data_IF_121380434353
#
_entry.id   IF_121380434353
#
_cell.length_a   1.000
_cell.length_b   1.000
_cell.length_c   1.000
_cell.angle_alpha   90.00
_cell.angle_beta   90.00
_cell.angle_gamma   90.00
#
_symmetry.space_group_name_H-M   'P 1'
#
loop_
_entity.id
_entity.type
_entity.pdbx_description
1 polymer ?
#
# COMPACT_ATOMS: atom_id res chain seq x y z
N UNK A 1 -6.67 -33.34 5.02
CA UNK A 1 -7.54 -33.19 4.00
C UNK A 1 -9.01 -32.38 4.51
N UNK A 2 -8.36 -31.35 5.41
CA UNK A 2 -9.39 -30.24 6.32
C UNK A 2 -9.65 -29.01 5.74
N UNK A 3 -8.44 -28.38 4.99
CA UNK A 3 -8.22 -27.30 4.55
C UNK A 3 -8.96 -26.44 3.34
N UNK A 4 -9.70 -27.05 2.85
CA UNK A 4 -10.91 -26.80 1.72
C UNK A 4 -12.05 -26.07 2.14
N UNK A 5 -13.04 -26.51 3.29
CA UNK A 5 -13.83 -25.68 3.88
C UNK A 5 -14.00 -24.54 4.24
N UNK A 6 -12.77 -24.31 4.38
CA UNK A 6 -12.80 -22.57 4.80
C UNK A 6 -12.96 -21.34 4.23
N UNK A 7 -11.59 -22.29 2.94
CA UNK A 7 -11.49 -21.18 1.40
C UNK A 7 -13.08 -20.77 0.97
N UNK A 8 -13.87 -22.10 1.19
CA UNK A 8 -15.27 -22.01 0.07
C UNK A 8 -15.80 -20.96 1.45
N UNK A 9 -16.34 -21.58 2.65
CA UNK A 9 -16.88 -20.71 3.35
C UNK A 9 -15.83 -19.44 2.89
N UNK A 10 -15.25 -18.77 3.25
CA UNK A 10 -15.05 -17.16 3.40
C UNK A 10 -14.98 -16.92 1.53
N UNK A 11 -15.17 -17.55 0.35
CA UNK A 11 -15.55 -16.78 -0.98
C UNK A 11 -17.11 -16.75 -0.76
N UNK A 12 -17.97 -18.01 -0.29
CA UNK A 12 -19.33 -17.65 -0.36
C UNK A 12 -19.95 -16.40 0.73
N UNK A 13 -18.97 -16.30 2.10
CA UNK A 13 -19.62 -15.13 3.14
C UNK A 13 -19.58 -13.86 2.16
N UNK A 14 -17.87 -13.58 1.37
CA UNK A 14 -17.39 -12.08 0.40
C UNK A 14 -18.41 -11.94 -0.58
N UNK A 15 -18.95 -13.43 -1.64
CA UNK A 15 -19.94 -12.85 -2.49
C UNK A 15 -21.14 -12.83 -2.23
N UNK A 16 -21.79 -13.60 -0.91
CA UNK A 16 -23.25 -12.72 -0.32
C UNK A 16 -23.14 -11.28 0.33
N UNK A 17 -22.08 -11.38 1.00
CA UNK A 17 -21.65 -9.35 1.04
C UNK A 17 -21.95 -8.53 -0.02
N UNK A 18 -21.18 -9.16 -1.49
CA UNK A 18 -21.30 -8.08 -2.31
C UNK A 18 -22.43 -8.34 -2.82
N UNK A 19 -23.84 -9.09 -3.17
CA UNK A 19 -25.06 -9.54 -3.31
C UNK A 19 -25.98 -8.68 -2.67
N UNK A 20 -25.43 -8.52 -1.19
CA UNK A 20 -26.41 -7.75 -0.87
C UNK A 20 -26.12 -6.20 -0.38
N UNK A 21 -24.64 -5.86 -0.83
CA UNK A 21 -24.32 -4.84 -0.96
C UNK A 21 -24.88 -4.04 -2.20
N UNK A 22 -24.68 -4.86 -3.13
CA UNK A 22 -25.79 -4.67 -4.70
C UNK A 22 -26.99 -4.73 -4.70
N UNK A 23 -27.23 -5.61 -3.42
CA UNK A 23 -29.27 -5.37 -3.40
C UNK A 23 -29.49 -3.88 -2.61
N UNK A 24 -28.52 -3.80 -1.78
CA UNK A 24 -29.25 -2.58 -0.79
C UNK A 24 -28.89 -1.25 -1.84
N UNK A 25 -28.01 -1.14 -2.64
CA UNK A 25 -27.86 -0.20 -3.96
C UNK A 25 -29.11 0.12 -4.81
N UNK A 26 -29.17 -1.13 -5.54
CA UNK A 26 -30.49 -0.83 -5.86
C UNK A 26 -31.46 -0.66 -5.36
N UNK A 27 -32.16 -1.22 -4.37
CA UNK A 27 -33.07 -1.11 -3.66
C UNK A 27 -33.57 0.06 -3.22
N UNK A 28 -31.66 1.27 -2.72
CA UNK A 28 -31.90 2.59 -2.39
C UNK A 28 -32.49 3.64 -3.33
N UNK A 29 -31.51 2.84 -4.52
CA UNK A 29 -32.00 3.76 -5.78
C UNK A 29 -34.03 3.00 -6.25
N UNK A 30 -34.14 2.25 -6.14
CA UNK A 30 -35.59 1.42 -6.61
C UNK A 30 -36.91 2.44 -5.54
N UNK A 31 -36.22 2.53 -4.15
CA UNK A 31 -37.47 3.23 -3.00
C UNK A 31 -37.22 4.84 -3.87
N UNK A 32 -36.06 5.85 -3.93
CA UNK A 32 -35.83 6.84 -4.58
C UNK A 32 -36.21 7.17 -5.57
N UNK A 33 -36.42 6.35 -6.40
CA UNK A 33 -37.25 6.67 -8.20
C UNK A 33 -38.77 6.25 -8.21
N UNK A 34 -39.47 5.73 -7.21
CA UNK A 34 -40.50 5.48 -6.64
C UNK A 34 -41.32 6.83 -5.50
N UNK A 35 -40.24 7.33 -5.27
CA UNK A 35 -40.98 8.40 -4.38
C UNK A 35 -40.69 9.70 -4.52
N UNK A 36 -40.06 10.02 -6.14
CA UNK A 36 -39.23 10.82 -6.46
C UNK A 36 -38.47 11.84 -5.47
N UNK A 37 -37.36 10.84 -5.17
CA UNK A 37 -36.28 11.23 -3.87
C UNK A 37 -36.94 12.01 -2.34
N UNK A 38 -37.59 11.22 -2.03
CA UNK A 38 -38.10 11.33 -0.60
C UNK A 38 -38.58 9.74 0.38
N UNK A 39 -38.39 9.92 1.60
CA UNK A 39 -38.50 9.14 2.36
C UNK A 39 -40.10 8.31 2.44
N UNK A 40 -40.56 7.13 1.59
CA UNK A 40 -41.58 6.34 2.04
C UNK A 40 -42.80 6.95 3.13
N UNK A 41 -43.83 7.81 2.53
CA UNK A 41 -44.92 8.38 3.44
C UNK A 41 -44.35 9.85 4.40
N UNK A 42 -43.29 10.28 3.70
CA UNK A 42 -42.42 11.73 4.43
C UNK A 42 -42.31 12.60 3.33
N UNK A 43 -42.16 13.55 3.98
CA UNK A 43 -41.62 15.07 2.84
C UNK A 43 -40.43 14.93 3.30
N UNK A 44 -39.41 14.27 3.73
CA UNK A 44 -38.13 14.46 3.86
C UNK A 44 -37.16 13.81 3.02
N UNK A 45 -36.70 14.55 1.97
CA UNK A 45 -35.57 14.07 0.75
C UNK A 45 -34.59 13.51 1.26
N UNK A 46 -33.91 12.78 0.37
CA UNK A 46 -33.72 11.55 0.53
C UNK A 46 -31.85 12.27 0.42
N UNK A 47 -30.95 11.85 1.49
CA UNK A 47 -29.43 12.54 1.49
C UNK A 47 -28.98 12.44 0.42
N UNK A 48 -29.22 12.01 -1.12
CA UNK A 48 -28.54 11.82 -2.25
C UNK A 48 -29.61 11.47 -3.43
N UNK A 49 -29.34 12.26 -4.88
CA UNK A 49 -30.66 12.39 -5.65
C UNK A 49 -30.10 10.93 -6.18
N UNK A 50 -31.90 10.24 -6.65
CA UNK A 50 -31.58 9.14 -7.38
C UNK A 50 -31.08 8.99 -8.64
N UNK A 51 -31.52 10.30 -9.62
CA UNK A 51 -31.08 10.58 -10.79
C UNK A 51 -29.85 9.18 -11.29
N UNK A 52 -29.85 8.81 -12.46
CA UNK A 52 -29.00 7.73 -12.96
C UNK A 52 -27.75 8.89 -13.64
N UNK A 53 -27.52 10.14 -13.53
CA UNK A 53 -26.18 10.86 -13.44
C UNK A 53 -25.98 11.00 -12.33
N UNK A 54 -26.26 10.85 -10.98
CA UNK A 54 -25.67 10.82 -9.78
C UNK A 54 -25.28 9.61 -9.10
N UNK A 55 -26.15 8.42 -9.57
CA UNK A 55 -26.49 6.78 -9.64
C UNK A 55 -26.43 5.90 -10.35
N UNK A 56 -25.75 5.63 -11.16
CA UNK A 56 -25.78 4.16 -12.43
C UNK A 56 -26.21 2.88 -11.58
N UNK A 57 -26.72 2.39 -12.06
CA UNK A 57 -27.36 1.16 -11.96
C UNK A 57 -26.20 0.50 -11.64
N UNK A 58 -26.17 -0.28 -10.81
CA UNK A 58 -24.62 -1.43 -10.77
C UNK A 58 -24.49 -2.22 -11.63
N UNK A 59 -25.70 -2.65 -12.48
CA UNK A 59 -25.53 -3.54 -13.22
C UNK A 59 -24.53 -2.80 -14.90
N UNK A 60 -24.84 -1.35 -14.93
CA UNK A 60 -24.18 -0.32 -16.17
C UNK A 60 -22.88 -0.11 -15.31
N UNK A 61 -22.42 -0.06 -14.32
CA UNK A 61 -21.04 -0.31 -13.88
C UNK A 61 -20.12 -1.38 -14.22
N UNK A 62 -21.38 -2.70 -14.03
CA UNK A 62 -21.03 -3.64 -14.02
C UNK A 62 -20.45 -4.29 -15.73
N UNK A 63 -21.01 -3.28 -16.54
CA UNK A 63 -21.10 -3.97 -18.07
C UNK A 63 -19.81 -2.73 -18.66
N UNK A 64 -19.63 -1.64 -18.17
CA UNK A 64 -18.64 -0.73 -18.49
C UNK A 64 -17.23 -1.24 -18.08
N UNK A 65 -17.37 -2.10 -17.24
CA UNK A 65 -16.13 -2.98 -17.20
C UNK A 65 -15.61 -3.91 -18.37
N UNK A 66 -16.13 -4.25 -18.72
CA UNK A 66 -16.00 -4.92 -20.44
C UNK A 66 -16.21 -4.46 -21.66
N UNK A 67 -16.52 -2.82 -21.47
CA UNK A 67 -16.34 -1.77 -22.25
C UNK A 67 -15.37 -1.38 -22.65
N UNK A 68 -15.35 -0.81 -24.07
CA UNK A 68 -13.87 -0.39 -24.77
C UNK A 68 -13.35 1.22 -24.18
N UNK A 69 -13.03 1.36 -23.37
CA UNK A 69 -12.57 2.59 -23.22
C UNK A 69 -11.04 2.92 -23.83
N UNK A 70 -11.57 4.39 -24.60
CA UNK A 70 -10.83 5.48 -25.81
C UNK A 70 -9.90 6.08 -24.91
N UNK A 71 -9.10 5.37 -24.50
CA UNK A 71 -7.97 6.42 -24.72
C UNK A 71 -7.09 6.20 -25.45
N UNK A 72 -6.41 7.45 -26.24
CA UNK A 72 -6.55 7.95 -27.27
C UNK A 72 -4.58 7.19 -27.80
N UNK A 73 -4.69 5.66 -27.57
CA UNK A 73 -3.69 4.90 -27.88
C UNK A 73 -4.06 3.25 -28.21
N UNK A 74 -5.09 2.97 -27.18
CA UNK A 74 -5.21 1.41 -27.86
C UNK A 74 -6.80 1.41 -27.16
N UNK A 75 -7.72 0.44 -28.10
CA UNK A 75 -8.95 0.10 -27.53
C UNK A 75 -8.66 -1.34 -26.57
N UNK A 76 -9.07 -1.08 -25.35
CA UNK A 76 -9.07 -2.58 -24.45
C UNK A 76 -9.96 -2.48 -23.66
N UNK A 77 -10.69 -3.72 -23.05
CA UNK A 77 -11.90 -3.23 -22.19
C UNK A 77 -11.37 -2.75 -21.20
N UNK A 78 -12.05 -2.16 -20.48
CA UNK A 78 -11.63 -1.32 -18.75
C UNK A 78 -11.18 -1.97 -17.93
N UNK A 79 -11.72 -3.38 -17.71
CA UNK A 79 -10.60 -4.13 -16.29
C UNK A 79 -9.41 -4.48 -17.43
N UNK A 80 -9.12 -4.88 -18.34
CA UNK A 80 -7.65 -5.04 -18.42
C UNK A 80 -6.63 -3.61 -18.63
N UNK A 81 -7.09 -2.10 -18.98
CA UNK A 81 -7.23 -1.45 -18.66
C UNK A 81 -6.07 -1.21 -17.16
N UNK A 82 -7.20 -1.34 -16.74
CA UNK A 82 -7.38 -1.21 -15.09
C UNK A 82 -5.94 -1.77 -14.23
N UNK A 83 -6.32 -3.24 -14.73
CA UNK A 83 -5.21 -4.59 -14.63
C UNK A 83 -3.65 -3.84 -14.77
N UNK A 84 -3.80 -3.45 -16.12
CA UNK A 84 -2.22 -3.19 -16.70
C UNK A 84 -2.11 -1.59 -15.97
N UNK A 85 -2.60 -0.65 -15.44
CA UNK A 85 -2.35 0.36 -14.69
C UNK A 85 -1.80 0.14 -13.42
N UNK A 86 -2.73 -0.84 -12.69
CA UNK A 86 -2.38 -1.33 -11.26
C UNK A 86 -1.21 -2.04 -11.31
N UNK A 87 -0.61 -2.76 -12.28
CA UNK A 87 0.36 -3.38 -12.45
C UNK A 87 2.02 -2.81 -12.62
N UNK A 88 1.76 -1.57 -13.68
CA UNK A 88 2.63 -0.52 -13.60
C UNK A 88 2.93 -0.18 -12.40
N UNK A 89 1.77 0.69 -11.91
CA UNK A 89 2.01 1.45 -10.05
C UNK A 89 2.45 0.26 -9.46
N UNK A 90 2.32 -1.43 -9.19
CA UNK A 90 2.73 -2.31 -8.86
C UNK A 90 4.14 -2.28 -9.02
N UNK A 91 4.99 -1.73 -10.16
CA UNK A 91 6.17 -2.30 -10.41
C UNK A 91 6.74 -0.83 -9.78
N UNK A 92 6.41 0.27 -9.70
CA UNK A 92 6.89 1.47 -9.80
C UNK A 92 7.28 1.39 -7.97
N UNK A 93 6.14 0.73 -6.87
CA UNK A 93 6.39 0.37 -5.80
C UNK A 93 7.10 -0.81 -5.24
N UNK A 94 7.67 -1.97 -6.08
CA UNK A 94 8.52 -3.22 -5.82
C UNK A 94 9.86 -2.61 -6.10
N UNK A 95 10.33 -1.45 -7.38
CA UNK A 95 11.25 -1.26 -7.55
C UNK A 95 11.55 -0.01 -6.32
N UNK A 96 11.36 0.84 -6.02
CA UNK A 96 11.50 2.11 -5.00
C UNK A 96 11.01 1.27 -3.23
N UNK A 97 10.69 -0.02 -3.25
CA UNK A 97 10.81 -0.73 -2.15
C UNK A 97 12.18 -1.53 -1.91
N UNK A 98 12.73 -1.84 -3.53
CA UNK A 98 13.83 -2.69 -3.58
C UNK A 98 15.10 -1.59 -3.12
N UNK A 99 14.84 -0.54 -3.86
CA UNK A 99 15.45 0.33 -3.51
C UNK A 99 16.17 1.24 -1.98
N UNK A 100 14.75 1.27 -1.52
CA UNK A 100 14.33 1.30 -0.01
C UNK A 100 15.29 0.64 0.80
N UNK A 101 14.79 -0.81 0.79
CA UNK A 101 15.09 -2.22 1.31
C UNK A 101 16.49 -1.88 1.17
N UNK A 102 17.17 -1.85 0.19
CA UNK A 102 18.61 -1.91 -0.12
C UNK A 102 19.52 -0.81 0.65
N UNK A 103 18.98 0.64 0.75
CA UNK A 103 19.26 1.84 1.61
C UNK A 103 19.32 1.41 2.71
N UNK A 104 17.98 1.12 3.01
CA UNK A 104 17.78 1.19 4.62
C UNK A 104 18.65 0.06 5.22
N UNK A 105 18.67 -1.52 5.13
CA UNK A 105 19.40 -2.08 5.69
C UNK A 105 21.02 -2.13 5.33
N UNK A 106 21.96 -1.22 4.92
CA UNK A 106 22.74 -0.61 4.19
C UNK A 106 23.04 -0.12 5.49
N UNK A 107 22.43 0.92 5.92
CA UNK A 107 22.50 2.11 6.86
C UNK A 107 22.26 1.36 8.20
N UNK A 108 21.32 0.56 8.16
CA UNK A 108 21.18 -0.14 9.73
C UNK A 108 22.99 -1.59 9.89
N UNK A 109 23.12 -1.64 8.53
CA UNK A 109 24.39 -2.74 8.97
C UNK A 109 25.41 -1.57 9.45
N UNK A 110 25.71 -0.09 8.64
CA UNK A 110 26.65 0.61 8.79
C UNK A 110 26.50 1.22 10.03
N UNK A 111 25.59 1.08 10.83
CA UNK A 111 25.14 1.84 12.20
C UNK A 111 25.79 0.79 13.47
N UNK A 112 24.87 -0.85 13.09
CA UNK A 112 25.78 -1.67 14.02
C UNK A 112 27.13 -1.75 13.96
N UNK A 113 28.10 -1.86 12.74
CA UNK A 113 29.00 -1.80 12.76
C UNK A 113 30.06 -0.93 13.46
N UNK A 114 29.65 0.65 13.01
CA UNK A 114 29.98 1.54 14.04
C UNK A 114 28.94 2.12 14.93
N UNK A 115 29.56 2.36 16.33
CA UNK A 115 28.46 2.97 17.44
C UNK A 115 28.79 4.54 17.21
N UNK A 116 29.82 5.11 16.41
CA UNK A 116 29.81 6.17 15.87
C UNK A 116 28.75 7.02 15.10
N UNK A 117 28.89 5.59 14.01
CA UNK A 117 27.60 5.97 12.68
C UNK A 117 26.14 5.64 13.53
N UNK A 118 26.02 4.79 13.91
CA UNK A 118 24.89 5.18 14.94
C UNK A 118 24.62 6.20 15.91
N UNK A 119 25.10 6.78 16.64
CA UNK A 119 24.85 8.18 17.08
C UNK A 119 24.67 9.39 16.49
N UNK A 120 25.71 9.04 14.94
CA UNK A 120 25.46 9.75 13.68
C UNK A 120 24.42 9.99 13.16
N UNK A 121 24.14 9.27 12.92
CA UNK A 121 23.11 8.79 11.66
C UNK A 121 21.56 8.72 12.22
N UNK A 122 21.12 8.35 13.27
CA UNK A 122 19.71 8.19 13.95
C UNK A 122 19.48 9.69 14.05
N UNK A 123 20.08 10.70 14.62
CA UNK A 123 19.08 11.92 14.23
C UNK A 123 18.80 12.49 13.05
N UNK A 124 19.59 12.26 11.83
CA UNK A 124 18.97 12.72 10.39
C UNK A 124 18.41 11.25 10.22
N UNK A 125 18.07 10.32 10.52
CA UNK A 125 16.79 8.87 10.38
C UNK A 125 15.90 9.39 10.84
N UNK A 126 15.80 10.50 12.33
CA UNK A 126 14.75 10.95 12.44
C UNK A 126 14.17 12.30 11.97
N UNK A 127 15.04 12.89 11.14
CA UNK A 127 14.68 14.12 11.05
C UNK A 127 14.10 14.15 9.36
N UNK A 128 14.42 12.85 9.03
CA UNK A 128 13.81 12.41 7.68
C UNK A 128 12.49 12.33 7.51
N UNK A 129 11.70 11.30 8.85
CA UNK A 129 10.00 11.47 8.43
C UNK A 129 9.59 12.34 9.35
N UNK A 130 10.14 13.85 9.29
CA UNK A 130 9.84 15.10 10.05
C UNK A 130 9.35 15.52 8.73
N UNK A 131 9.85 15.58 7.21
CA UNK A 131 9.40 16.28 6.31
C UNK A 131 8.58 15.36 5.64
N UNK A 132 7.20 16.30 5.59
CA UNK A 132 5.91 15.91 4.90
C UNK A 132 6.15 15.17 3.10
N UNK A 133 5.57 14.35 3.25
CA UNK A 133 5.69 13.48 1.65
C UNK A 133 4.99 14.06 0.41
N UNK A 134 4.29 14.82 0.69
CA UNK A 134 3.41 15.85 0.23
C UNK A 134 4.15 16.67 -0.49
N UNK A 135 4.81 17.58 0.29
CA UNK A 135 5.77 18.20 -0.39
C UNK A 135 7.46 18.11 -1.21
N UNK A 136 7.86 16.75 -0.61
CA UNK A 136 8.72 15.91 -1.34
C UNK A 136 8.78 15.74 -2.30
N UNK A 137 7.31 15.11 -2.54
CA UNK A 137 7.03 14.10 -4.10
C UNK A 137 6.87 15.37 -5.27
N UNK A 138 6.60 16.21 -5.42
CA UNK A 138 6.60 17.68 -5.92
C UNK A 138 8.24 17.61 -6.51
N UNK A 139 8.51 18.05 -5.79
CA UNK A 139 10.34 18.77 -5.57
C UNK A 139 11.00 17.46 -6.26
N UNK A 140 10.59 15.53 -6.08
CA UNK A 140 11.43 14.65 -6.92
C UNK A 140 11.01 14.80 -8.55
N UNK A 141 9.44 14.64 -8.55
CA UNK A 141 8.63 14.54 -10.38
C UNK A 141 9.54 16.02 -10.66
N UNK A 142 9.57 16.92 -10.05
CA UNK A 142 9.74 18.27 -10.91
C UNK A 142 11.82 17.84 -11.34
N UNK A 143 12.13 17.99 -10.57
CA UNK A 143 13.95 17.68 -10.39
C UNK A 143 13.94 16.33 -11.53
N UNK A 144 13.25 15.29 -11.05
CA UNK A 144 13.39 14.01 -12.15
C UNK A 144 12.77 14.36 -13.67
N UNK A 145 12.24 15.16 -13.78
CA UNK A 145 11.89 15.76 -15.56
C UNK A 145 13.37 16.78 -15.74
N UNK A 146 13.78 17.50 -15.37
CA UNK A 146 14.23 18.69 -15.08
C UNK A 146 16.18 17.74 -15.79
N UNK A 147 16.15 16.08 -15.21
CA UNK A 147 17.22 15.45 -15.78
C UNK A 147 16.83 14.53 -16.60
N UNK A 148 15.35 14.52 -17.76
CA UNK A 148 15.51 13.75 -18.45
C UNK A 148 14.37 12.27 -18.14
N UNK A 149 14.58 11.68 -16.40
CA UNK A 149 14.37 10.55 -15.91
C UNK A 149 12.69 10.16 -16.56
N UNK A 150 12.35 8.89 -16.36
CA UNK A 150 11.30 8.55 -16.88
C UNK A 150 10.17 8.99 -15.06
N UNK A 151 9.02 9.18 -15.44
CA UNK A 151 8.68 9.31 -14.35
C UNK A 151 8.16 8.20 -13.18
N UNK A 152 8.41 6.88 -13.51
CA UNK A 152 8.62 5.23 -12.87
C UNK A 152 9.49 5.76 -11.78
N UNK A 153 10.78 6.37 -12.44
CA UNK A 153 11.82 6.62 -11.38
C UNK A 153 11.55 7.70 -10.53
N UNK A 154 10.99 8.77 -10.96
CA UNK A 154 10.69 9.78 -9.43
C UNK A 154 9.53 8.78 -8.67
N UNK A 155 8.56 8.43 -9.31
CA UNK A 155 8.06 7.58 -8.59
C UNK A 155 8.40 6.94 -7.37
N UNK A 156 9.44 6.07 -7.51
CA UNK A 156 10.51 4.44 -6.94
C UNK A 156 10.97 5.42 -6.18
N UNK A 157 11.75 6.57 -6.86
CA UNK A 157 12.55 7.21 -5.62
C UNK A 157 11.30 7.52 -4.38
N UNK A 158 10.42 8.40 -4.61
CA UNK A 158 9.00 8.54 -3.80
C UNK A 158 8.92 7.50 -2.92
N UNK A 159 9.51 6.13 -3.50
CA UNK A 159 8.93 4.72 -2.55
C UNK A 159 9.79 4.23 -1.68
N UNK A 160 10.66 4.18 -2.29
CA UNK A 160 12.46 4.27 -1.86
C UNK A 160 12.51 5.05 -0.75
N UNK A 161 11.90 6.81 -0.69
CA UNK A 161 11.91 7.25 0.59
C UNK A 161 11.00 6.82 1.07
N UNK A 162 9.89 6.68 1.14
CA UNK A 162 8.71 6.14 2.01
C UNK A 162 9.08 5.09 2.83
N UNK A 163 9.71 3.91 2.36
CA UNK A 163 10.50 2.64 2.99
C UNK A 163 12.00 2.45 3.20
N UNK A 164 12.41 3.56 3.06
CA UNK A 164 13.95 3.45 3.58
C UNK A 164 14.27 3.68 5.31
N UNK A 165 13.34 4.61 5.64
CA UNK A 165 13.43 4.25 7.47
C UNK A 165 12.74 3.61 8.23
N UNK A 166 11.44 3.03 7.98
CA UNK A 166 10.77 1.83 8.66
C UNK A 166 11.74 0.41 8.47
N UNK A 167 12.56 0.28 7.31
CA UNK A 167 13.30 -0.63 7.19
C UNK A 167 14.72 -0.61 7.78
N UNK A 168 15.19 0.76 8.13
CA UNK A 168 16.69 0.91 8.30
C UNK A 168 16.64 0.87 10.07
N UNK A 169 15.33 1.59 10.63
CA UNK A 169 14.73 1.48 11.83
C UNK A 169 14.55 -0.09 12.43
N UNK A 170 13.52 -0.82 11.50
CA UNK A 170 13.41 -1.94 12.31
C UNK A 170 14.61 -2.67 12.11
N UNK A 171 15.58 -2.68 10.98
CA UNK A 171 16.54 -3.50 10.77
C UNK A 171 17.73 -3.75 11.44
N UNK A 172 18.07 -1.95 12.63
CA UNK A 172 19.05 -1.60 13.22
C UNK A 172 18.45 -2.40 14.42
N UNK A 173 17.16 -2.46 14.32
CA UNK A 173 16.34 -2.59 15.91
C UNK A 173 16.63 -4.58 16.29
N UNK A 174 15.78 -4.89 14.72
CA UNK A 174 16.72 -6.92 14.64
C UNK A 174 17.64 -6.70 15.04
N UNK A 175 18.55 -6.35 14.21
CA UNK A 175 19.73 -7.04 14.21
C UNK A 175 20.41 -6.60 16.23
N UNK A 176 20.30 -5.43 16.74
CA UNK A 176 20.39 -5.18 18.01
C UNK A 176 19.45 -5.84 19.08
N UNK A 177 18.58 -6.58 18.71
CA UNK A 177 17.70 -7.33 19.60
C UNK A 177 18.67 -8.75 19.79
N UNK A 178 19.14 -8.41 20.78
CA UNK A 178 20.01 -9.69 21.39
C UNK A 178 19.03 -10.57 21.70
N UNK A 179 19.55 -11.65 21.31
CA UNK A 179 17.87 -12.65 21.50
C UNK A 179 18.30 -13.41 23.10
N UNK A 180 17.27 -13.30 23.82
CA UNK A 180 17.49 -13.55 25.34
C UNK A 180 17.57 -15.19 25.23
N UNK A 181 16.98 -16.02 24.23
CA UNK A 181 16.95 -17.26 24.28
C UNK A 181 18.70 -17.79 23.85
N UNK A 182 19.68 -17.30 22.90
CA UNK A 182 20.71 -18.00 22.44
C UNK A 182 22.11 -17.43 23.50
N UNK A 183 21.89 -16.34 23.98
CA UNK A 183 22.73 -15.59 25.11
C UNK A 183 22.70 -16.60 26.42
N UNK A 184 21.25 -16.97 26.51
CA UNK A 184 21.00 -18.07 27.91
C UNK A 184 22.04 -19.42 27.58
N UNK A 185 21.74 -19.95 26.01
CA UNK A 185 22.89 -21.23 25.66
C UNK A 185 24.29 -21.22 25.25
N UNK A 186 24.47 -19.86 25.21
CA UNK A 186 26.02 -19.49 25.02
C UNK A 186 26.69 -19.20 26.36
N UNK A 187 25.56 -19.03 27.55
CA UNK A 187 25.93 -19.04 29.15
C UNK A 187 26.05 -20.19 29.75
N UNK A 188 25.20 -20.84 29.65
CA UNK A 188 25.15 -22.81 29.62
C UNK A 188 26.42 -23.23 29.44
N UNK A 189 27.01 -23.07 27.69
CA UNK A 189 28.24 -23.66 27.42
C UNK A 189 29.39 -23.18 28.06
N UNK A 190 29.48 -22.15 28.84
CA UNK A 190 31.12 -21.77 29.57
C UNK A 190 31.72 -21.15 28.50
N UNK A 191 31.13 -20.43 27.49
CA UNK A 191 32.25 -19.71 26.39
C UNK A 191 32.70 -18.34 26.77
N UNK A 192 33.93 -18.09 27.17
CA UNK A 192 34.69 -17.38 27.57
C UNK A 192 34.33 -15.42 26.80
N UNK A 193 34.38 -14.40 27.77
CA UNK A 193 33.71 -13.41 27.09
C UNK A 193 34.82 -12.66 25.57
N UNK A 194 35.51 -12.98 25.51
CA UNK A 194 36.41 -12.83 24.10
C UNK A 194 35.27 -13.63 22.94
N UNK A 195 34.99 -14.31 22.79
CA UNK A 195 34.36 -15.07 21.35
C UNK A 195 32.98 -14.02 21.18
N UNK A 196 32.37 -13.39 21.84
CA UNK A 196 31.11 -12.94 21.83
C UNK A 196 31.22 -11.16 21.07
N UNK A 197 32.14 -11.01 20.76
CA UNK A 197 32.92 -9.39 20.09
C UNK A 197 33.06 -9.48 18.59
N UNK A 198 33.00 -10.65 18.04
CA UNK A 198 33.76 -10.81 16.88
C UNK A 198 32.81 -11.67 15.61
N UNK A 199 31.69 -11.26 16.67
CA UNK A 199 30.34 -11.56 15.42
C UNK A 199 29.42 -10.83 15.40
#
# INVERSE_FOLDING_TARGET
MAHGGKWLRVAMTVLAAVVLLFGMWEGYKWIGQQTGDYWPGTSIELPASTDDLTMPHAMDIADELFEEVRDGRARLPLFLFLLKKGWFTLQEAAIGFTLGLTVGLSLAILMLRWRVAERGLLPWINVSQTIPLIALAPIIVTWGRQQDLPDMLSISLIAAYLTFFPVAVSALRGLQSPDSAHVELMRSYAAPWRTTLSS
#
